data_IF_780808111279
#
_entry.id   IF_780808111279
#
_cell.length_a   1.000
_cell.length_b   1.000
_cell.length_c   1.000
_cell.angle_alpha   90.00
_cell.angle_beta   90.00
_cell.angle_gamma   90.00
#
_symmetry.space_group_name_H-M   'P 1'
#
loop_
_entity.id
_entity.type
_entity.pdbx_description
1 polymer ?
#
# COMPACT_ATOMS: atom_id res chain seq x y z
N UNK A 1 -3.28 -16.49 18.95
CA UNK A 1 -3.60 -15.59 18.04
C UNK A 1 -5.02 -15.47 18.01
N UNK A 2 -5.97 -14.41 17.82
CA UNK A 2 -7.51 -14.12 17.54
C UNK A 2 -7.14 -13.46 15.90
N UNK A 3 -7.56 -13.99 14.81
CA UNK A 3 -7.51 -13.82 13.82
C UNK A 3 -8.05 -12.64 13.90
N UNK A 4 -9.40 -12.15 14.12
CA UNK A 4 -10.01 -11.38 14.48
C UNK A 4 -9.39 -9.96 15.06
N UNK A 5 -8.79 -10.09 16.22
CA UNK A 5 -7.98 -9.04 16.76
C UNK A 5 -7.24 -8.42 15.53
N UNK A 6 -6.12 -9.15 15.07
CA UNK A 6 -5.06 -9.08 13.93
C UNK A 6 -5.76 -8.25 12.90
N UNK A 7 -6.89 -8.98 12.18
CA UNK A 7 -7.32 -7.80 11.69
C UNK A 7 -7.76 -6.43 11.96
N UNK A 8 -8.89 -6.59 12.49
CA UNK A 8 -9.19 -4.85 13.44
C UNK A 8 -7.98 -3.84 13.75
N UNK A 9 -7.13 -4.51 14.39
CA UNK A 9 -6.16 -3.53 14.81
C UNK A 9 -5.08 -3.28 13.13
N UNK A 10 -4.71 -4.32 12.30
CA UNK A 10 -4.35 -3.70 11.06
C UNK A 10 -4.98 -2.65 10.39
N UNK A 11 -6.66 -2.94 10.14
CA UNK A 11 -7.35 -1.77 9.84
C UNK A 11 -7.45 -0.65 10.82
N UNK A 12 -7.11 -0.21 11.48
CA UNK A 12 -7.26 0.86 12.52
C UNK A 12 -5.87 1.83 12.41
N UNK A 13 -4.40 0.97 11.95
CA UNK A 13 -3.52 1.32 11.78
C UNK A 13 -3.24 1.64 10.37
N UNK A 14 -3.69 0.97 9.59
CA UNK A 14 -3.84 1.82 8.05
C UNK A 14 -5.03 2.97 8.06
N UNK A 15 -6.10 3.14 9.08
CA UNK A 15 -6.79 4.22 8.57
C UNK A 15 -6.27 5.66 9.42
N UNK A 16 -5.57 5.39 10.24
CA UNK A 16 -5.04 6.36 11.43
C UNK A 16 -3.57 6.73 10.31
N UNK A 17 -2.66 6.01 9.82
CA UNK A 17 -2.09 6.35 8.99
C UNK A 17 -1.98 7.32 7.90
N UNK A 18 -3.23 6.89 6.83
CA UNK A 18 -4.39 7.31 5.93
C UNK A 18 -4.43 9.06 6.33
N UNK A 19 -5.88 8.97 7.70
CA UNK A 19 -5.88 10.46 7.73
C UNK A 19 -4.46 11.33 8.53
N UNK A 20 -3.94 10.72 9.21
CA UNK A 20 -2.77 11.25 9.31
C UNK A 20 -1.79 12.22 8.15
N UNK A 21 -2.02 11.43 7.61
CA UNK A 21 -0.87 11.49 6.18
C UNK A 21 -1.70 12.98 5.58
N UNK A 22 -3.15 11.81 4.94
CA UNK A 22 -3.99 13.30 4.21
C UNK A 22 -3.98 15.30 5.07
N UNK A 23 -3.53 14.39 6.46
CA UNK A 23 -4.00 15.79 7.33
C UNK A 23 -2.88 16.41 7.12
N UNK A 24 -1.23 16.08 7.32
CA UNK A 24 0.28 16.41 7.07
C UNK A 24 0.26 17.18 5.56
N UNK A 25 -0.07 16.20 4.87
CA UNK A 25 -0.13 16.64 3.31
C UNK A 25 -0.80 18.17 3.39
N UNK A 26 -1.91 18.69 3.82
CA UNK A 26 -2.23 19.85 4.51
C UNK A 26 -1.30 20.94 4.02
N UNK A 27 -0.33 20.84 4.86
CA UNK A 27 0.63 21.53 5.31
C UNK A 27 1.75 21.64 4.45
N UNK A 28 1.90 20.48 2.76
CA UNK A 28 2.88 21.20 2.22
C UNK A 28 2.47 22.00 0.88
N UNK A 29 2.98 23.11 0.47
CA UNK A 29 2.69 24.43 0.07
C UNK A 29 1.51 23.60 -1.59
N UNK A 30 1.04 24.23 -1.70
CA UNK A 30 -0.38 23.73 -2.70
C UNK A 30 0.15 24.00 -4.56
N UNK A 31 -0.11 22.57 -5.45
CA UNK A 31 0.27 22.85 -6.34
C UNK A 31 2.22 22.15 -6.67
N UNK A 32 2.53 21.99 -5.55
CA UNK A 32 4.30 21.33 -6.16
C UNK A 32 3.87 20.28 -6.68
N UNK A 33 5.41 20.22 -7.34
CA UNK A 33 5.13 18.86 -8.13
C UNK A 33 5.30 17.24 -6.98
N UNK A 34 6.03 18.03 -5.87
CA UNK A 34 6.12 16.78 -4.57
C UNK A 34 4.62 16.44 -4.15
N UNK A 35 3.78 17.36 -3.69
CA UNK A 35 2.63 17.08 -3.60
C UNK A 35 1.61 16.14 -4.84
N UNK A 36 1.99 16.25 -5.58
CA UNK A 36 0.95 15.36 -6.58
C UNK A 36 1.91 14.01 -6.64
N UNK A 37 2.97 14.06 -6.78
CA UNK A 37 3.34 12.41 -6.60
C UNK A 37 3.23 11.96 -4.68
N UNK A 38 3.23 12.61 -4.23
CA UNK A 38 2.80 12.35 -2.73
C UNK A 38 1.20 11.65 -2.80
N UNK A 39 0.49 12.26 -3.56
CA UNK A 39 -0.89 12.22 -3.94
C UNK A 39 -1.15 11.09 -4.50
N UNK A 40 -0.32 10.49 -5.77
CA UNK A 40 0.04 9.39 -6.69
C UNK A 40 0.07 8.41 -5.63
N UNK A 41 1.38 8.14 -4.82
CA UNK A 41 1.50 7.15 -3.80
C UNK A 41 0.67 6.83 -3.04
N UNK A 42 -0.25 8.18 -2.14
CA UNK A 42 -1.19 8.21 -1.33
C UNK A 42 -2.27 7.07 -1.98
N UNK A 43 -2.86 7.85 -3.10
CA UNK A 43 -4.15 6.88 -4.33
C UNK A 43 -3.49 5.21 -4.37
N UNK A 44 -2.15 5.46 -4.81
CA UNK A 44 -1.81 3.76 -5.27
C UNK A 44 -1.84 2.42 -3.97
N UNK A 45 -1.45 3.17 -2.91
CA UNK A 45 -1.76 2.88 -1.31
C UNK A 45 -3.10 2.70 -1.10
N UNK A 46 -4.52 3.70 -1.25
CA UNK A 46 -5.24 3.23 -1.14
C UNK A 46 -6.01 2.26 -1.99
N UNK A 47 -5.97 2.19 -3.24
CA UNK A 47 -5.86 1.14 -4.40
C UNK A 47 -5.77 0.16 -3.63
N UNK A 48 -4.57 -0.28 -3.45
CA UNK A 48 -4.22 -1.46 -2.79
C UNK A 48 -4.35 -2.11 -2.23
N UNK A 49 -4.51 -1.42 -0.77
CA UNK A 49 -6.12 -1.59 0.64
C UNK A 49 -7.19 -2.24 -0.02
N UNK A 50 -7.72 -1.44 -1.06
CA UNK A 50 -9.11 -1.64 -1.02
C UNK A 50 -9.21 -2.77 -2.11
N UNK A 51 -8.41 -2.85 -3.20
CA UNK A 51 -7.73 -4.03 -3.74
C UNK A 51 -8.12 -5.58 -3.06
N UNK A 52 -6.84 -5.06 -2.20
CA UNK A 52 -6.76 -6.33 -1.57
C UNK A 52 -7.76 -6.55 -0.28
N UNK A 53 -8.25 -5.57 0.08
CA UNK A 53 -9.71 -6.02 1.21
C UNK A 53 -10.79 -6.79 1.13
N UNK A 54 -11.64 -5.80 -0.96
CA UNK A 54 -12.25 -6.78 -1.78
C UNK A 54 -11.43 -8.34 -1.80
N UNK A 55 -10.61 -8.44 -1.69
CA UNK A 55 -9.82 -9.75 -2.50
C UNK A 55 -9.95 -10.92 -1.59
N UNK A 56 -9.99 -10.04 -0.12
CA UNK A 56 -9.83 -10.75 1.23
C UNK A 56 -11.37 -11.16 1.76
N UNK A 57 -12.57 -10.22 1.74
CA UNK A 57 -14.10 -10.55 1.51
C UNK A 57 -14.11 -11.39 0.47
N UNK A 58 -14.01 -11.23 -0.67
CA UNK A 58 -14.63 -12.48 -1.52
C UNK A 58 -14.02 -13.88 -1.22
N UNK A 59 -12.83 -13.73 -0.78
CA UNK A 59 -12.05 -15.40 -0.49
C UNK A 59 -13.33 -15.42 0.97
N UNK A 60 -13.65 -14.82 1.72
CA UNK A 60 -14.33 -15.39 2.79
C UNK A 60 -15.70 -15.61 2.33
N UNK A 61 -16.09 -15.21 1.66
CA UNK A 61 -17.47 -15.11 1.13
C UNK A 61 -18.06 -16.36 0.25
N UNK A 62 -17.03 -16.57 -0.26
CA UNK A 62 -16.73 -17.70 -1.66
C UNK A 62 -15.96 -18.91 -0.87
N UNK A 63 -15.61 -18.89 0.15
CA UNK A 63 -15.26 -19.99 0.76
C UNK A 63 -15.68 -21.45 0.24
N UNK A 64 -16.36 -21.55 0.56
CA UNK A 64 -17.13 -23.03 -0.42
C UNK A 64 -17.44 -23.03 -1.46
N UNK A 65 -18.05 -22.09 -2.44
CA UNK A 65 -17.77 -22.69 -3.50
C UNK A 65 -16.36 -22.01 -3.91
N UNK A 66 -15.23 -22.09 -3.78
CA UNK A 66 -13.92 -21.94 -4.41
C UNK A 66 -12.98 -23.25 -3.84
N UNK A 67 -13.53 -23.55 -2.79
CA UNK A 67 -13.29 -25.26 -2.54
C UNK A 67 -13.52 -25.88 -2.95
N UNK A 68 -14.70 -26.02 -3.22
CA UNK A 68 -15.26 -26.91 -4.86
C UNK A 68 -14.54 -26.74 -6.01
N UNK A 69 -14.53 -25.08 -6.53
CA UNK A 69 -14.32 -25.01 -7.24
C UNK A 69 -12.81 -25.61 -7.60
N UNK A 70 -11.90 -25.36 -6.83
CA UNK A 70 -10.14 -25.70 -6.73
C UNK A 70 -10.61 -27.27 -6.76
N UNK A 71 -11.02 -28.50 -6.42
CA UNK A 71 -10.93 -29.80 -6.53
C UNK A 71 -11.17 -30.19 -8.26
N UNK A 72 -11.94 -29.23 -8.81
CA UNK A 72 -12.59 -29.50 -9.74
C UNK A 72 -11.65 -29.15 -10.91
N UNK A 73 -11.18 -27.84 -10.94
CA UNK A 73 -10.02 -27.27 -12.00
C UNK A 73 -8.73 -27.87 -12.00
N UNK A 74 -8.30 -28.53 -11.14
CA UNK A 74 -6.96 -28.70 -10.96
C UNK A 74 -5.64 -27.61 -11.24
N UNK A 75 -4.54 -27.88 -11.37
CA UNK A 75 -3.30 -27.10 -11.73
C UNK A 75 -3.21 -26.70 -12.71
N UNK A 76 -2.83 -25.59 -13.09
CA UNK A 76 -2.42 -23.73 -12.39
C UNK A 76 -3.38 -23.11 -12.03
N UNK A 77 -4.42 -23.30 -12.71
CA UNK A 77 -5.43 -22.00 -12.07
C UNK A 77 -5.89 -22.36 -10.55
N UNK A 78 -5.46 -23.31 -9.83
CA UNK A 78 -5.82 -23.34 -8.66
C UNK A 78 -5.28 -22.02 -7.97
N UNK A 79 -3.92 -21.68 -8.20
CA UNK A 79 -2.93 -20.65 -7.74
C UNK A 79 -3.59 -19.30 -8.27
N UNK A 80 -4.21 -18.95 -9.47
CA UNK A 80 -5.39 -17.97 -9.50
C UNK A 80 -6.23 -17.45 -8.59
N UNK A 81 -7.26 -19.06 -8.41
CA UNK A 81 -8.42 -19.01 -7.26
C UNK A 81 -7.94 -18.65 -5.77
N UNK A 82 -6.86 -18.74 -5.44
CA UNK A 82 -6.04 -18.67 -4.18
C UNK A 82 -5.92 -16.89 -4.49
N UNK A 83 -7.61 -16.36 -3.96
CA UNK A 83 -7.40 -14.89 -3.62
C UNK A 83 -6.71 -14.25 -1.97
N UNK A 84 -6.83 -15.53 -1.54
CA UNK A 84 -6.19 -15.38 -0.05
C UNK A 84 -4.83 -14.81 -0.80
N UNK A 85 -3.87 -15.39 -1.45
CA UNK A 85 -2.18 -14.91 -2.38
C UNK A 85 -2.67 -13.83 -2.68
N UNK A 86 -3.74 -13.08 -3.57
CA UNK A 86 -3.96 -11.90 -4.12
C UNK A 86 -4.14 -10.45 -3.27
N UNK A 87 -5.00 -11.53 -1.62
CA UNK A 87 -4.90 -10.25 -0.67
C UNK A 87 -3.70 -9.64 0.23
N UNK A 88 -2.41 -10.62 -0.24
CA UNK A 88 -1.28 -10.21 0.69
C UNK A 88 -0.46 -9.60 -0.59
N UNK A 89 -0.40 -9.84 -1.96
CA UNK A 89 0.04 -9.00 -2.85
C UNK A 89 -0.24 -7.83 -2.59
N UNK A 90 -1.66 -7.80 -3.17
CA UNK A 90 -1.89 -6.07 -3.21
C UNK A 90 -2.02 -5.69 -1.94
N UNK A 91 -1.85 -5.98 -0.66
CA UNK A 91 -2.18 -5.21 0.76
C UNK A 91 -0.12 -5.00 0.82
N UNK A 92 0.59 -5.96 0.45
CA UNK A 92 1.94 -5.40 1.02
C UNK A 92 2.14 -4.23 -0.54
N UNK A 93 1.81 -4.44 -1.99
CA UNK A 93 1.92 -3.47 -2.67
C UNK A 93 1.58 -1.83 -2.12
N UNK A 94 0.60 -2.18 -1.16
CA UNK A 94 -0.54 -0.96 -0.53
C UNK A 94 0.26 0.31 0.06
N UNK A 95 0.97 -0.88 1.22
CA UNK A 95 1.67 -0.75 2.31
C UNK A 95 3.10 0.02 2.35
N UNK A 96 3.48 -0.81 1.11
CA UNK A 96 4.85 -0.16 0.60
C UNK A 96 4.77 1.07 -0.17
N UNK A 97 3.68 1.45 -0.84
CA UNK A 97 3.58 2.63 -0.74
C UNK A 97 2.85 3.82 -0.23
N UNK A 98 2.22 3.63 1.19
CA UNK A 98 2.05 4.31 1.82
C UNK A 98 3.13 4.44 3.04
N UNK A 99 4.14 3.28 3.19
CA UNK A 99 5.68 3.81 3.86
C UNK A 99 6.02 4.75 3.22
N UNK A 100 6.54 4.65 1.70
CA UNK A 100 7.34 5.83 1.09
C UNK A 100 6.42 6.91 1.31
N UNK A 101 5.11 7.33 0.41
CA UNK A 101 4.03 8.18 1.16
C UNK A 101 4.34 8.83 2.49
N UNK A 102 4.79 8.00 3.99
CA UNK A 102 4.97 8.63 4.89
C UNK A 102 5.92 9.29 4.90
N UNK A 103 7.30 8.60 4.70
CA UNK A 103 8.67 8.68 4.57
C UNK A 103 8.78 9.95 3.79
N UNK A 104 8.71 9.77 2.80
CA UNK A 104 8.79 11.48 1.95
C UNK A 104 8.22 12.22 1.97
N UNK A 105 6.72 12.08 3.01
CA UNK A 105 5.86 13.19 3.78
C UNK A 105 6.92 14.28 5.02
N UNK A 106 7.43 12.99 5.32
CA UNK A 106 8.21 13.40 6.89
C UNK A 106 9.89 14.48 6.43
N UNK A 107 10.37 13.67 5.39
CA UNK A 107 10.96 14.61 4.76
C UNK A 107 11.02 15.71 4.20
N UNK A 108 10.01 15.73 3.35
CA UNK A 108 9.48 17.74 3.11
C UNK A 108 8.82 18.17 4.26
N UNK A 109 8.59 17.68 5.48
CA UNK A 109 7.75 19.04 6.70
C UNK A 109 9.19 18.94 7.16
N UNK A 110 10.03 18.25 7.30
CA UNK A 110 12.07 18.76 7.68
C UNK A 110 12.03 19.77 6.61
N UNK A 111 12.38 19.95 6.11
CA UNK A 111 12.85 20.83 4.68
C UNK A 111 13.79 20.18 4.34
N UNK A 112 13.83 19.00 3.71
CA UNK A 112 14.88 17.79 3.67
C UNK A 112 14.57 17.77 2.02
N UNK A 113 15.43 17.74 1.29
CA UNK A 113 15.88 17.76 0.06
C UNK A 113 16.49 16.84 -0.85
N UNK A 114 17.53 16.21 0.27
CA UNK A 114 18.65 14.91 -0.48
C UNK A 114 18.26 13.77 -0.69
N UNK A 115 17.13 13.84 -1.26
CA UNK A 115 16.48 12.78 -1.73
C UNK A 115 15.66 12.79 -3.19
N UNK A 116 15.67 12.01 -3.71
CA UNK A 116 14.76 11.15 -5.09
C UNK A 116 14.03 10.48 -4.97
N UNK A 117 12.33 10.47 -5.37
CA UNK A 117 11.60 9.40 -5.21
C UNK A 117 11.62 8.45 -6.70
N UNK A 118 11.57 7.41 -6.84
CA UNK A 118 12.14 6.83 -8.12
C UNK A 118 11.10 5.58 -8.15
N UNK A 119 10.95 5.58 -9.81
CA UNK A 119 9.78 4.15 -9.81
C UNK A 119 10.60 3.08 -10.73
N UNK A 120 10.58 1.86 -10.11
CA UNK A 120 11.34 1.30 -11.15
C UNK A 120 9.70 -0.16 -10.75
N UNK A 121 9.41 -0.33 -12.36
CA UNK A 121 8.26 -1.33 -12.57
C UNK A 121 7.50 -0.51 -11.71
N UNK A 122 6.81 0.67 -11.48
CA UNK A 122 5.93 1.05 -10.94
C UNK A 122 5.98 1.04 -9.24
N UNK A 123 6.88 0.33 -8.66
CA UNK A 123 7.13 0.15 -7.43
C UNK A 123 8.04 1.56 -7.07
N UNK A 124 7.80 2.31 -6.19
CA UNK A 124 8.30 3.34 -5.62
C UNK A 124 9.55 3.00 -4.51
N UNK A 125 10.85 3.82 -4.47
CA UNK A 125 11.73 3.51 -3.96
C UNK A 125 12.62 5.22 -3.98
N UNK A 126 12.71 5.36 -2.46
CA UNK A 126 13.44 6.36 -1.74
C UNK A 126 14.93 6.60 -2.46
N UNK A 127 15.88 7.40 -3.14
CA UNK A 127 17.14 7.38 -3.42
C UNK A 127 17.52 8.80 -2.42
N UNK A 128 18.77 8.34 -1.17
CA UNK A 128 19.03 9.70 -1.00
C UNK A 128 20.27 10.16 -1.87
N UNK A 129 20.38 11.59 -2.35
CA UNK A 129 21.74 11.51 -2.95
C UNK A 129 22.42 12.05 -1.75
N UNK A 130 24.11 11.43 -2.58
CA UNK A 130 24.95 11.60 -1.83
C UNK A 130 25.40 13.79 -1.64
N UNK A 131 25.32 14.05 -0.44
CA UNK A 131 25.76 15.48 -0.77
C UNK A 131 27.61 15.21 -0.88
N UNK A 132 27.80 16.02 -2.16
CA UNK A 132 29.43 16.03 -2.42
C UNK A 132 30.32 16.38 -1.20
N UNK A 133 30.66 15.89 -0.47
CA UNK A 133 32.01 15.84 0.48
C UNK A 133 32.81 17.21 -0.67
N UNK A 134 32.96 18.60 -0.33
CA UNK A 134 33.80 19.39 -0.75
C UNK A 134 35.68 18.94 -0.07
#
# INVERSE_FOLDING_TARGET
MDPIFHQVSFGLIMAFNFILGATHMRKLPPHSAIRNLLNKLLVNAFLGALIGFGAWNFDNVCCSSLRQTRILIGSPFNAILQMHAWWHIFTAYGCHCLAIFLITLKLELCGRSDYNVVFYNELPNIQFTKVKSI
#
